data_IF_133101284546
#
_entry.id   IF_133101284546
#
_cell.length_a   1.000
_cell.length_b   1.000
_cell.length_c   1.000
_cell.angle_alpha   90.00
_cell.angle_beta   90.00
_cell.angle_gamma   90.00
#
_symmetry.space_group_name_H-M   'P 1'
#
loop_
_entity.id
_entity.type
_entity.pdbx_description
1 polymer ?
#
# COMPACT_ATOMS: atom_id res chain seq x y z
N UNK A 1 10.12 25.64 10.64
CA UNK A 1 9.94 25.00 11.66
C UNK A 1 10.59 23.85 12.30
N UNK A 2 11.93 23.38 13.07
CA UNK A 2 12.61 22.53 12.97
C UNK A 2 11.68 21.39 13.43
N UNK A 3 10.75 21.47 14.29
CA UNK A 3 10.10 20.34 14.61
C UNK A 3 9.15 19.69 13.66
N UNK A 4 8.14 20.34 13.11
CA UNK A 4 7.70 19.68 11.88
C UNK A 4 8.35 19.18 11.06
N UNK A 5 9.93 18.94 10.83
CA UNK A 5 10.79 18.48 9.74
C UNK A 5 11.20 17.55 10.37
N UNK A 6 11.38 17.31 11.69
CA UNK A 6 11.79 16.34 12.34
C UNK A 6 10.99 15.18 12.65
N UNK A 7 9.36 15.77 13.04
CA UNK A 7 8.50 14.62 13.04
C UNK A 7 7.67 13.84 11.53
N UNK A 8 8.04 15.05 10.49
CA UNK A 8 7.40 14.49 9.07
C UNK A 8 8.81 13.22 8.99
N UNK A 9 10.08 13.44 8.62
CA UNK A 9 11.38 12.27 8.44
C UNK A 9 11.13 11.24 9.46
N UNK A 10 10.85 10.97 11.22
CA UNK A 10 10.93 10.28 11.49
C UNK A 10 9.29 9.50 11.48
N UNK A 11 8.35 9.88 11.64
CA UNK A 11 7.37 9.36 11.75
C UNK A 11 7.08 8.68 10.11
N UNK A 12 7.37 9.52 9.13
CA UNK A 12 7.03 9.17 7.56
C UNK A 12 8.33 8.01 7.11
N UNK A 13 9.26 8.15 7.54
CA UNK A 13 10.34 7.66 6.98
C UNK A 13 11.35 6.08 7.83
N UNK A 14 11.07 6.97 9.48
CA UNK A 14 11.89 5.99 9.99
C UNK A 14 11.07 5.26 11.02
N UNK A 15 10.26 5.50 11.92
CA UNK A 15 9.13 4.95 12.80
C UNK A 15 8.34 3.92 11.71
N UNK A 16 7.74 4.12 10.71
CA UNK A 16 7.05 2.43 10.53
C UNK A 16 8.07 1.38 9.92
N UNK A 17 9.43 1.43 10.50
CA UNK A 17 10.43 0.52 9.51
C UNK A 17 10.63 -0.26 11.25
N UNK A 18 10.37 0.56 12.50
CA UNK A 18 11.05 -0.13 13.64
C UNK A 18 9.82 0.06 14.77
N UNK A 19 8.83 -0.23 14.50
CA UNK A 19 7.33 0.89 15.47
C UNK A 19 6.28 0.14 14.69
N UNK A 20 5.00 -0.19 15.72
CA UNK A 20 4.11 -0.11 15.06
C UNK A 20 3.69 1.19 14.15
N UNK A 21 2.83 1.10 13.05
CA UNK A 21 2.57 2.24 12.53
C UNK A 21 1.62 3.19 13.15
N UNK A 22 0.71 2.93 14.10
CA UNK A 22 -0.26 3.44 14.63
C UNK A 22 1.11 4.62 15.77
N UNK A 23 2.11 4.29 16.05
CA UNK A 23 3.21 5.39 16.44
C UNK A 23 3.37 6.23 15.74
N UNK A 24 3.90 6.01 14.67
CA UNK A 24 3.73 6.79 13.34
C UNK A 24 3.14 7.54 13.11
N UNK A 25 1.60 7.29 13.04
CA UNK A 25 0.61 8.16 12.54
C UNK A 25 0.63 9.45 13.65
N UNK A 26 0.47 8.89 15.11
CA UNK A 26 0.39 10.29 16.05
C UNK A 26 2.00 11.05 15.69
N UNK A 27 2.78 11.05 15.37
CA UNK A 27 4.22 11.40 15.26
C UNK A 27 4.07 12.26 13.87
N UNK A 28 3.22 12.15 13.16
CA UNK A 28 2.69 12.64 11.79
C UNK A 28 2.15 13.52 12.06
N UNK A 29 0.76 13.43 12.72
CA UNK A 29 0.03 14.82 13.32
C UNK A 29 0.67 15.64 14.11
N UNK A 30 1.51 15.49 14.84
CA UNK A 30 2.28 16.26 15.87
C UNK A 30 2.91 17.19 14.59
N UNK A 31 3.77 16.95 13.39
CA UNK A 31 4.34 17.54 12.19
C UNK A 31 3.28 18.40 11.71
N UNK A 32 2.42 17.65 11.05
CA UNK A 32 0.84 18.46 10.37
C UNK A 32 0.35 19.26 10.79
N UNK A 33 0.12 19.36 12.51
CA UNK A 33 -0.37 20.75 13.10
C UNK A 33 0.72 21.76 13.32
N UNK A 34 1.89 21.43 13.80
CA UNK A 34 3.38 22.52 13.63
C UNK A 34 2.80 22.65 12.01
N UNK A 35 2.68 22.15 11.40
CA UNK A 35 3.08 22.69 9.85
C UNK A 35 2.15 23.56 9.35
N UNK A 36 0.67 23.43 9.90
CA UNK A 36 -0.53 24.56 9.74
C UNK A 36 -0.63 25.79 10.96
N UNK A 37 0.21 25.32 12.11
CA UNK A 37 0.67 26.92 12.79
C UNK A 37 1.40 27.53 12.01
N UNK A 38 2.22 27.50 11.39
CA UNK A 38 3.11 28.26 10.97
C UNK A 38 3.32 28.26 9.51
N UNK A 39 2.40 27.57 8.70
CA UNK A 39 2.60 28.00 7.21
C UNK A 39 3.68 27.05 6.77
N UNK A 40 4.22 26.05 7.51
CA UNK A 40 5.65 25.49 6.98
C UNK A 40 5.00 24.67 5.43
N UNK A 41 5.63 24.46 4.30
CA UNK A 41 5.44 23.62 2.93
C UNK A 41 5.60 21.83 3.80
N UNK A 42 6.83 21.79 5.13
CA UNK A 42 6.79 20.34 5.45
C UNK A 42 5.28 19.79 6.46
N UNK A 43 4.35 20.92 6.57
CA UNK A 43 3.11 19.96 6.90
C UNK A 43 2.30 19.25 6.09
N UNK A 44 2.84 19.76 4.67
CA UNK A 44 2.01 18.65 3.60
C UNK A 44 3.39 17.01 3.05
N UNK A 45 4.20 17.23 3.84
CA UNK A 45 4.58 16.27 3.61
C UNK A 45 4.12 15.62 5.14
N UNK A 46 3.87 16.17 6.16
CA UNK A 46 3.27 15.05 7.52
C UNK A 46 1.84 14.86 6.84
N UNK A 47 0.96 15.80 6.22
CA UNK A 47 -0.37 15.50 5.69
C UNK A 47 -0.40 14.11 5.15
N UNK A 48 0.56 14.06 3.78
CA UNK A 48 -0.21 12.79 2.94
C UNK A 48 0.55 11.35 3.55
N UNK A 49 1.82 11.47 4.50
CA UNK A 49 2.11 10.56 5.10
C UNK A 49 1.25 9.77 5.94
N UNK A 50 0.35 10.80 6.89
CA UNK A 50 -0.42 10.56 7.80
C UNK A 50 -1.54 9.17 7.34
N UNK A 51 -2.08 10.04 6.31
CA UNK A 51 -3.65 10.00 5.57
C UNK A 51 -3.07 7.86 4.86
N UNK A 52 -1.91 8.09 4.39
CA UNK A 52 -1.00 7.13 3.57
C UNK A 52 -0.99 5.82 4.13
N UNK A 53 -0.53 5.84 5.77
CA UNK A 53 -0.06 4.94 6.40
C UNK A 53 -1.85 4.75 7.02
N UNK A 54 -2.41 5.37 7.73
CA UNK A 54 -4.01 5.20 7.75
C UNK A 54 -4.86 4.49 7.10
N UNK A 55 -4.69 4.66 5.51
CA UNK A 55 -4.58 3.41 4.91
C UNK A 55 -4.24 2.22 4.46
N UNK A 56 -2.87 2.37 4.82
CA UNK A 56 -1.84 0.96 4.61
C UNK A 56 -2.55 0.38 5.96
N UNK A 57 -2.77 0.89 7.10
CA UNK A 57 -3.38 -0.35 8.31
C UNK A 57 -4.80 -0.50 8.00
N UNK A 58 -5.72 -0.04 7.24
CA UNK A 58 -7.23 -0.04 7.26
C UNK A 58 -7.90 0.51 8.40
N UNK A 59 -7.46 1.98 8.95
CA UNK A 59 -8.37 2.30 9.88
C UNK A 59 -9.68 2.83 9.60
N UNK A 60 -10.77 3.38 10.38
CA UNK A 60 -11.85 3.72 9.83
C UNK A 60 -11.97 4.82 8.57
N UNK A 61 -12.02 3.87 7.75
CA UNK A 61 -12.54 4.63 6.03
C UNK A 61 -13.54 6.13 6.20
N UNK A 62 -14.63 6.03 6.98
CA UNK A 62 -14.90 7.59 7.48
C UNK A 62 -14.09 8.78 8.28
N UNK A 63 -13.38 8.15 9.18
CA UNK A 63 -12.31 8.43 10.01
C UNK A 63 -11.50 9.59 8.94
N UNK A 64 -10.91 8.30 8.09
CA UNK A 64 -9.89 8.98 7.37
C UNK A 64 -10.24 9.85 6.18
N UNK A 65 -11.82 10.05 5.97
CA UNK A 65 -12.38 10.83 4.59
C UNK A 65 -12.17 12.35 5.64
N UNK A 66 -12.54 12.50 6.74
CA UNK A 66 -12.79 13.18 7.74
C UNK A 66 -11.41 14.05 7.81
N UNK A 67 -10.21 13.26 8.47
CA UNK A 67 -8.94 13.91 8.09
C UNK A 67 -8.11 14.19 7.31
N UNK A 68 -8.65 13.80 6.18
CA UNK A 68 -8.17 14.01 4.27
C UNK A 68 -8.76 15.36 4.04
N UNK A 69 -10.17 15.61 4.39
CA UNK A 69 -10.49 16.91 3.82
C UNK A 69 -10.11 18.17 5.15
N UNK A 70 -10.10 17.93 6.03
CA UNK A 70 -9.19 19.36 6.68
C UNK A 70 -7.51 19.06 6.01
N UNK A 71 -6.89 18.17 5.97
CA UNK A 71 -5.86 18.12 5.10
C UNK A 71 -6.01 18.90 3.67
N UNK A 72 -6.99 18.77 2.61
CA UNK A 72 -6.92 19.52 1.61
C UNK A 72 -7.41 21.20 1.98
N UNK A 73 -7.72 21.48 2.77
CA UNK A 73 -8.41 22.86 3.26
C UNK A 73 -7.19 23.62 3.65
N UNK A 74 -6.08 22.71 4.29
CA UNK A 74 -4.89 23.25 4.45
C UNK A 74 -4.28 23.51 3.08
N UNK A 75 -4.25 22.64 2.14
CA UNK A 75 -3.66 22.22 1.52
C UNK A 75 -3.88 23.57 0.12
N UNK A 76 -5.11 23.98 -0.03
CA UNK A 76 -5.64 24.63 -0.93
C UNK A 76 -5.56 26.11 -0.66
N UNK A 77 -5.07 26.53 1.07
CA UNK A 77 -4.48 27.76 1.92
C UNK A 77 -3.58 28.36 1.28
N UNK A 78 -2.53 27.16 1.01
CA UNK A 78 -1.49 27.23 0.79
C UNK A 78 -1.12 27.15 -0.87
N UNK A 79 -2.12 26.70 -1.28
CA UNK A 79 -2.18 26.75 -3.10
C UNK A 79 -1.38 25.55 -3.45
N UNK A 80 -1.02 24.71 -2.66
CA UNK A 80 -0.45 23.43 -3.02
C UNK A 80 -1.03 22.49 -3.71
N UNK A 81 -1.83 22.47 -4.80
CA UNK A 81 -3.04 21.96 -5.64
C UNK A 81 -2.14 20.42 -6.04
N UNK A 82 -0.79 20.13 -6.29
CA UNK A 82 -0.13 19.50 -6.48
C UNK A 82 0.06 17.95 -5.55
N UNK A 83 0.03 18.58 -4.47
CA UNK A 83 -0.39 17.13 -3.06
C UNK A 83 -1.94 17.16 -2.82
N UNK A 84 -2.49 18.63 -2.78
CA UNK A 84 -4.25 18.63 -2.91
C UNK A 84 -4.71 17.02 -4.21
N UNK A 85 -4.16 17.14 -5.20
CA UNK A 85 -4.50 15.79 -6.13
C UNK A 85 -4.25 14.29 -5.12
N UNK A 86 -2.74 14.60 -4.19
CA UNK A 86 -2.24 13.03 -3.70
C UNK A 86 -3.46 12.81 -2.92
N UNK A 87 -3.61 13.54 -2.08
CA UNK A 87 -4.85 13.69 -1.12
C UNK A 87 -6.12 13.22 -1.71
N UNK A 88 -7.07 13.37 -2.50
CA UNK A 88 -7.86 13.61 -3.43
C UNK A 88 -7.57 11.91 -3.80
N UNK A 89 -6.35 10.90 -4.54
CA UNK A 89 -6.66 10.22 -5.11
C UNK A 89 -6.11 9.31 -3.43
N UNK A 90 -6.19 9.26 -2.64
CA UNK A 90 -6.23 9.03 -1.23
C UNK A 90 -7.41 8.79 -0.81
N UNK A 91 -8.51 9.40 -1.10
CA UNK A 91 -10.23 9.45 -1.28
C UNK A 91 -10.66 8.84 -2.27
N UNK A 92 -9.75 8.56 -3.20
CA UNK A 92 -10.58 7.93 -4.47
C UNK A 92 -10.24 6.41 -4.54
N UNK A 93 -9.03 5.76 -3.92
CA UNK A 93 -8.86 4.96 -3.54
C UNK A 93 -9.91 4.52 -2.45
N UNK A 94 -10.20 5.22 -1.18
CA UNK A 94 -11.65 4.37 -0.44
C UNK A 94 -12.64 4.41 -0.69
N UNK A 95 -12.71 5.92 -1.84
CA UNK A 95 -14.16 5.61 -2.56
C UNK A 95 -14.59 4.19 -3.97
N UNK A 96 -13.35 3.35 -4.09
CA UNK A 96 -13.11 2.90 -5.32
C UNK A 96 -13.36 1.57 -3.89
N UNK A 97 -12.87 1.15 -3.07
CA UNK A 97 -13.42 0.16 -2.37
C UNK A 97 -14.55 0.45 -1.61
N UNK A 98 -15.22 1.12 -1.89
CA UNK A 98 -17.14 1.73 -1.37
C UNK A 98 -17.71 1.25 -2.65
N UNK A 99 -17.42 0.87 -3.87
CA UNK A 99 -17.97 0.86 -5.01
C UNK A 99 -18.33 2.17 -5.76
N UNK A 100 -17.47 3.44 -4.87
CA UNK A 100 -18.20 5.16 -5.37
C UNK A 100 -17.60 6.05 -6.33
N UNK A 101 -16.71 4.53 -7.04
CA UNK A 101 -16.20 5.61 -8.14
C UNK A 101 -16.54 4.96 -9.83
N UNK A 102 -16.32 5.62 -10.41
CA UNK A 102 -16.96 6.03 -11.82
C UNK A 102 -17.02 4.69 -12.65
N UNK A 103 -16.18 3.26 -12.46
CA UNK A 103 -15.67 2.07 -12.54
C UNK A 103 -14.97 1.83 -11.56
N UNK A 104 -15.30 0.30 -11.42
CA UNK A 104 -14.69 -0.60 -10.16
C UNK A 104 -12.88 -0.56 -10.84
N UNK A 105 -12.44 -0.40 -11.77
CA UNK A 105 -11.21 -0.20 -12.33
C UNK A 105 -10.43 1.12 -11.63
N UNK A 106 -11.54 2.21 -11.80
CA UNK A 106 -11.02 3.52 -12.30
C UNK A 106 -10.89 3.94 -10.45
N UNK A 107 -9.66 5.38 -10.77
CA UNK A 107 -9.58 5.84 -9.59
C UNK A 107 -9.99 7.60 -9.81
N UNK A 108 -10.91 7.53 -10.84
CA UNK A 108 -11.98 9.00 -10.90
C UNK A 108 -12.86 8.81 -10.31
N UNK A 109 -13.39 9.79 -9.24
CA UNK A 109 -14.63 9.88 -8.89
C UNK A 109 -15.20 11.72 -9.18
N UNK A 110 -16.37 12.27 -8.45
CA UNK A 110 -16.68 13.54 -8.63
C UNK A 110 -15.23 14.77 -8.61
N UNK A 111 -14.63 14.58 -7.93
CA UNK A 111 -13.60 15.54 -7.52
C UNK A 111 -11.91 15.29 -8.10
N UNK A 112 -12.02 14.17 -8.24
CA UNK A 112 -10.53 13.94 -9.25
C UNK A 112 -10.59 13.19 -10.13
N UNK A 113 -9.69 13.43 -11.24
CA UNK A 113 -9.05 12.60 -12.40
C UNK A 113 -8.03 12.00 -12.47
N UNK A 114 -8.33 10.32 -12.67
CA UNK A 114 -6.82 10.00 -11.99
C UNK A 114 -5.63 10.59 -13.91
N UNK A 115 -6.47 10.53 -14.89
CA UNK A 115 -5.37 11.02 -15.82
C UNK A 115 -5.26 12.53 -15.74
N UNK A 116 -5.97 13.39 -15.16
CA UNK A 116 -5.05 14.70 -15.02
C UNK A 116 -4.44 15.10 -14.08
N UNK A 117 -4.76 13.88 -13.09
CA UNK A 117 -3.63 13.82 -11.25
C UNK A 117 -2.39 13.32 -11.93
N UNK A 118 -2.48 12.08 -12.96
CA UNK A 118 -0.71 11.53 -13.19
C UNK A 118 -0.24 12.52 -14.20
N UNK A 119 -1.00 13.36 -15.45
CA UNK A 119 -0.07 14.28 -15.95
C UNK A 119 0.44 15.43 -15.08
N UNK A 120 -0.05 15.79 -13.57
CA UNK A 120 -0.17 17.20 -13.59
C UNK A 120 1.62 16.64 -12.44
N UNK A 121 1.49 15.47 -11.84
CA UNK A 121 2.39 14.68 -11.14
C UNK A 121 4.00 14.52 -11.80
N UNK A 122 3.82 14.72 -13.07
CA UNK A 122 4.89 14.39 -14.58
C UNK A 122 5.28 15.77 -14.80
N UNK A 123 3.97 16.93 -14.64
CA UNK A 123 4.44 17.82 -15.38
C UNK A 123 5.62 18.81 -14.18
N UNK A 124 4.98 18.26 -12.97
CA UNK A 124 5.37 19.07 -11.57
C UNK A 124 6.99 18.01 -11.27
N UNK A 125 7.16 17.14 -11.30
CA UNK A 125 8.19 16.11 -11.07
C UNK A 125 7.71 15.63 -9.95
N UNK A 126 6.79 15.73 -9.64
CA UNK A 126 5.81 14.70 -8.33
C UNK A 126 5.98 13.40 -8.42
N UNK A 127 6.99 12.95 -8.54
CA UNK A 127 7.61 11.62 -8.69
C UNK A 127 6.54 10.20 -7.75
N UNK A 128 6.74 10.56 -6.26
CA UNK A 128 5.91 10.17 -5.04
C UNK A 128 3.99 9.77 -5.43
N UNK A 129 3.53 10.95 -6.27
CA UNK A 129 2.95 10.55 -6.54
C UNK A 129 2.19 9.73 -7.72
N UNK A 130 3.05 9.98 -8.66
CA UNK A 130 3.27 8.98 -9.53
C UNK A 130 3.19 7.56 -9.29
N UNK A 131 4.37 7.39 -8.41
CA UNK A 131 4.29 5.53 -7.80
C UNK A 131 3.22 4.97 -7.29
N UNK A 132 2.98 6.25 -5.72
CA UNK A 132 1.62 5.74 -5.07
C UNK A 132 0.71 5.54 -5.79
N UNK A 133 0.38 6.15 -7.07
CA UNK A 133 -1.26 5.99 -7.92
C UNK A 133 -0.86 4.57 -8.60
N UNK A 134 0.29 4.28 -8.81
CA UNK A 134 0.52 3.15 -9.24
C UNK A 134 0.42 2.02 -8.83
N UNK A 135 0.80 2.03 -7.53
CA UNK A 135 0.45 1.28 -6.65
C UNK A 135 -0.50 0.62 -5.82
N UNK A 136 -1.68 1.48 -5.78
CA UNK A 136 -3.13 1.74 -5.66
C UNK A 136 -3.86 1.04 -6.85
N UNK A 137 -3.53 1.67 -8.01
CA UNK A 137 -4.23 1.05 -9.22
C UNK A 137 -3.93 -0.62 -8.91
N UNK A 138 -2.56 -0.94 -8.96
CA UNK A 138 -2.11 -2.43 -8.52
C UNK A 138 -2.77 -3.23 -7.87
N UNK A 139 -3.13 -2.77 -6.47
CA UNK A 139 -4.41 -3.65 -6.25
C UNK A 139 -5.15 -3.28 -6.37
N UNK A 140 -5.95 -2.50 -6.50
CA UNK A 140 -7.38 -2.59 -7.33
C UNK A 140 -7.65 -3.52 -7.97
N UNK A 141 -7.34 -3.71 -9.01
CA UNK A 141 -6.47 -4.74 -10.29
C UNK A 141 -6.65 -6.20 -9.52
N UNK A 142 -5.71 -5.98 -8.09
CA UNK A 142 -5.44 -7.47 -7.90
C UNK A 142 -7.15 -7.81 -7.08
N UNK A 143 -7.88 -6.67 -5.91
CA UNK A 143 -8.85 -6.91 -5.51
C UNK A 143 -10.10 -7.12 -6.33
N UNK A 144 -10.06 -6.89 -7.78
CA UNK A 144 -10.93 -7.23 -8.57
C UNK A 144 -10.47 -8.52 -9.61
N UNK A 145 -9.17 -8.90 -9.43
CA UNK A 145 -9.28 -10.27 -9.68
C UNK A 145 -8.47 -10.38 -11.21
N UNK A 146 -8.55 -9.01 -11.96
CA UNK A 146 -7.64 -8.90 -13.06
C UNK A 146 -6.23 -9.06 -12.64
N UNK A 147 -5.33 -10.13 -13.11
CA UNK A 147 -4.33 -9.89 -12.20
C UNK A 147 -3.30 -10.14 -13.25
N UNK A 148 -3.20 -10.17 -14.58
CA UNK A 148 -2.36 -9.38 -16.05
C UNK A 148 -2.67 -8.36 -15.87
N UNK A 149 -3.52 -7.60 -15.24
CA UNK A 149 -3.91 -6.50 -15.28
C UNK A 149 -2.40 -5.64 -14.17
N UNK A 150 -2.69 -6.37 -13.21
CA UNK A 150 -2.17 -6.23 -12.19
C UNK A 150 -0.89 -5.82 -11.82
N UNK A 151 -0.71 -7.34 -12.57
CA UNK A 151 0.87 -7.64 -12.67
C UNK A 151 1.37 -6.76 -14.15
N UNK A 152 0.95 -6.11 -15.25
CA UNK A 152 1.81 -4.76 -15.85
C UNK A 152 1.74 -3.90 -15.37
N UNK A 153 0.91 -3.27 -14.23
CA UNK A 153 0.59 -2.51 -13.81
C UNK A 153 1.43 -2.43 -12.75
N UNK A 154 2.02 -3.59 -12.03
CA UNK A 154 3.19 -3.65 -11.18
C UNK A 154 4.68 -3.50 -11.43
N UNK A 155 4.73 -4.04 -13.03
CA UNK A 155 5.93 -3.74 -13.45
C UNK A 155 6.34 -2.17 -13.80
N UNK A 156 5.27 -1.24 -14.63
CA UNK A 156 4.95 -0.31 -14.22
C UNK A 156 6.10 0.64 -13.05
N UNK A 157 5.57 0.38 -12.02
CA UNK A 157 5.82 1.05 -10.41
C UNK A 157 7.42 0.27 -10.38
N UNK A 158 8.23 -0.42 -11.33
CA UNK A 158 10.04 -0.28 -10.66
C UNK A 158 10.63 0.80 -11.06
N UNK A 159 9.67 1.59 -12.34
CA UNK A 159 10.60 3.18 -12.79
C UNK A 159 10.34 3.74 -11.46
N UNK A 160 9.57 3.76 -11.03
CA UNK A 160 9.25 4.83 -9.87
C UNK A 160 9.52 4.82 -8.31
N UNK A 161 9.69 3.02 -8.19
CA UNK A 161 9.57 2.31 -6.87
C UNK A 161 10.62 3.55 -6.07
N UNK A 162 11.57 3.27 -6.80
CA UNK A 162 13.04 4.80 -5.48
C UNK A 162 12.30 5.97 -4.81
N UNK A 163 11.63 6.41 -5.60
CA UNK A 163 10.71 7.58 -4.85
C UNK A 163 9.61 7.81 -4.03
N UNK A 164 9.50 6.23 -3.99
CA UNK A 164 8.82 6.10 -2.22
C UNK A 164 9.81 5.43 -1.52
N UNK A 165 11.31 5.04 -1.57
CA UNK A 165 12.19 4.60 -0.64
C UNK A 165 11.97 4.82 0.73
N UNK A 166 12.08 3.79 1.47
CA UNK A 166 11.53 4.14 3.35
C UNK A 166 9.92 4.81 3.44
N UNK A 167 9.32 4.90 2.25
CA UNK A 167 7.80 5.26 2.68
C UNK A 167 7.19 3.57 2.88
N UNK A 168 6.27 3.43 4.02
CA UNK A 168 5.73 2.17 4.27
C UNK A 168 4.58 1.18 2.76
N UNK A 169 4.36 2.22 1.82
CA UNK A 169 3.94 2.36 0.47
C UNK A 169 4.72 1.17 -0.26
N UNK A 170 6.05 1.43 -0.40
CA UNK A 170 7.14 0.45 -0.53
C UNK A 170 6.65 -1.14 -0.30
N UNK A 171 6.42 -1.31 0.35
CA UNK A 171 6.62 -2.73 1.84
C UNK A 171 5.09 -3.42 0.72
N UNK A 172 3.54 -2.37 0.48
CA UNK A 172 2.30 -2.91 -0.38
C UNK A 172 3.23 -3.64 -1.13
N UNK A 173 3.71 -2.17 -2.21
CA UNK A 173 4.35 -2.99 -3.82
C UNK A 173 5.00 -4.31 -3.91
N UNK A 174 5.73 -4.81 -2.93
CA UNK A 174 6.52 -5.84 -2.87
C UNK A 174 4.85 -7.18 -2.44
N UNK A 175 4.12 -6.50 -1.62
CA UNK A 175 3.53 -7.92 -1.16
C UNK A 175 2.45 -7.79 -2.22
N UNK A 176 1.76 -7.19 -2.68
CA UNK A 176 0.83 -7.13 -4.22
C UNK A 176 1.57 -7.82 -4.96
N UNK A 177 2.94 -7.38 -5.38
CA UNK A 177 3.16 -7.84 -7.10
C UNK A 177 4.01 -9.68 -6.29
N UNK A 178 4.54 -9.60 -5.37
CA UNK A 178 4.25 -11.15 -5.01
C UNK A 178 2.92 -12.18 -4.99
N UNK A 179 2.08 -11.68 -4.40
CA UNK A 179 0.28 -12.06 -4.62
C UNK A 179 0.27 -12.42 -6.13
N UNK A 180 0.12 -11.46 -6.67
CA UNK A 180 -0.05 -11.40 -8.42
C UNK A 180 0.49 -12.26 -9.06
N UNK A 181 2.42 -12.61 -9.06
CA UNK A 181 2.98 -13.31 -9.59
C UNK A 181 2.16 -14.74 -8.85
N UNK A 182 2.16 -15.23 -7.99
CA UNK A 182 1.33 -16.29 -7.17
C UNK A 182 0.34 -17.01 -7.95
N UNK A 183 -0.82 -16.03 -8.48
CA UNK A 183 -2.19 -16.29 -8.81
C UNK A 183 -2.17 -16.37 -10.34
N UNK A 184 -0.87 -16.17 -11.46
CA UNK A 184 -0.81 -16.16 -12.50
C UNK A 184 0.49 -17.32 -12.64
N UNK A 185 1.41 -17.59 -11.87
CA UNK A 185 2.12 -18.56 -11.85
C UNK A 185 1.55 -20.09 -12.56
N UNK A 186 0.37 -20.92 -12.33
CA UNK A 186 0.00 -21.71 -12.59
C UNK A 186 -0.70 -21.74 -14.38
N UNK A 187 -0.98 -20.71 -14.72
CA UNK A 187 -1.10 -20.61 -15.88
C UNK A 187 -0.29 -19.72 -17.14
N UNK A 188 0.35 -19.18 -16.33
CA UNK A 188 1.63 -19.42 -17.15
C UNK A 188 2.66 -20.24 -18.25
N UNK A 189 3.48 -19.95 -18.95
CA UNK A 189 4.60 -20.27 -19.56
C UNK A 189 5.68 -20.65 -18.26
N UNK A 190 6.49 -21.97 -18.78
CA UNK A 190 7.92 -22.34 -18.14
C UNK A 190 8.79 -21.61 -17.62
N UNK A 191 8.63 -20.55 -19.41
CA UNK A 191 10.25 -19.59 -18.41
C UNK A 191 9.71 -18.47 -17.62
N UNK A 192 7.96 -18.02 -17.73
CA UNK A 192 7.65 -16.70 -17.09
C UNK A 192 7.90 -17.66 -15.73
N UNK A 193 7.14 -18.20 -15.32
CA UNK A 193 7.12 -19.14 -14.21
C UNK A 193 8.71 -18.93 -13.54
N UNK A 194 9.91 -19.37 -14.24
CA UNK A 194 10.99 -18.92 -13.66
C UNK A 194 11.51 -17.77 -13.33
N UNK A 195 11.22 -16.74 -14.27
CA UNK A 195 10.98 -15.53 -14.26
C UNK A 195 10.15 -14.87 -12.45
N UNK A 196 8.71 -15.22 -12.72
CA UNK A 196 8.05 -15.46 -11.77
C UNK A 196 8.96 -15.63 -10.28
N UNK A 197 9.10 -17.01 -10.42
CA UNK A 197 10.08 -17.18 -9.45
C UNK A 197 11.20 -16.70 -8.49
N UNK A 198 12.11 -16.24 -9.34
CA UNK A 198 13.39 -15.09 -9.27
C UNK A 198 12.78 -14.08 -8.46
N UNK A 199 11.73 -13.18 -9.01
CA UNK A 199 11.00 -12.61 -8.80
C UNK A 199 10.79 -12.36 -6.99
N UNK A 200 9.78 -13.55 -6.77
CA UNK A 200 9.26 -13.90 -5.57
C UNK A 200 10.40 -14.40 -4.42
N UNK A 201 11.47 -14.82 -4.52
CA UNK A 201 12.60 -14.93 -3.93
C UNK A 201 13.22 -13.67 -3.55
N UNK A 202 13.30 -12.71 -4.49
CA UNK A 202 13.69 -11.14 -4.29
C UNK A 202 12.92 -10.25 -3.53
N UNK A 203 11.90 -10.84 -3.48
CA UNK A 203 10.56 -9.77 -3.34
C UNK A 203 10.46 -10.38 -1.41
N UNK A 204 10.87 -12.15 -0.95
CA UNK A 204 10.74 -12.34 -0.31
C UNK A 204 11.95 -11.71 0.89
N UNK A 205 13.50 -12.19 0.38
CA UNK A 205 14.17 -11.24 1.07
C UNK A 205 13.52 -10.10 1.77
N UNK A 206 13.21 -9.28 0.88
CA UNK A 206 12.63 -7.98 1.24
C UNK A 206 12.07 -7.68 2.45
N UNK A 207 10.46 -8.29 2.17
CA UNK A 207 9.74 -8.37 3.02
C UNK A 207 10.20 -9.21 4.45
N UNK A 208 10.92 -10.00 4.55
CA UNK A 208 11.56 -10.66 5.73
C UNK A 208 12.83 -9.82 6.04
N UNK A 209 13.09 -9.01 5.93
CA UNK A 209 14.24 -8.11 6.26
C UNK A 209 12.98 -6.80 7.16
N UNK A 210 12.33 -6.66 6.20
CA UNK A 210 10.99 -5.67 7.36
C UNK A 210 10.14 -6.14 8.35
N UNK A 211 10.43 -7.94 8.34
CA UNK A 211 9.11 -8.33 9.30
C UNK A 211 10.29 -8.64 10.25
N UNK A 212 11.58 -8.48 10.22
CA UNK A 212 12.15 -8.95 11.20
C UNK A 212 12.77 -7.81 12.21
N UNK A 213 12.81 -6.66 11.56
CA UNK A 213 13.30 -5.32 12.25
C UNK A 213 11.39 -4.66 12.97
N UNK A 214 10.45 -5.06 11.81
CA UNK A 214 9.28 -4.42 12.90
C UNK A 214 8.03 -5.21 12.45
N UNK A 215 7.92 -6.53 12.91
CA UNK A 215 6.94 -7.67 12.92
C UNK A 215 5.13 -7.50 12.93
N UNK A 216 5.14 -6.04 13.77
CA UNK A 216 3.96 -5.97 14.05
C UNK A 216 3.42 -5.14 12.75
N UNK A 217 4.03 -4.67 11.57
CA UNK A 217 3.79 -4.25 10.68
C UNK A 217 4.06 -5.17 9.24
N UNK A 218 4.94 -5.87 9.63
CA UNK A 218 5.49 -6.59 8.40
C UNK A 218 5.26 -8.33 8.02
N UNK A 219 5.22 -8.66 9.24
CA UNK A 219 5.32 -10.61 9.52
C UNK A 219 3.94 -11.01 8.67
N UNK A 220 2.59 -10.28 8.71
CA UNK A 220 1.52 -11.19 8.40
C UNK A 220 2.06 -10.94 6.54
N UNK A 221 2.46 -10.16 6.29
CA UNK A 221 2.51 -10.38 4.38
C UNK A 221 3.81 -10.90 4.04
N UNK A 222 4.88 -10.96 5.05
CA UNK A 222 5.62 -11.70 4.70
C UNK A 222 5.30 -13.53 5.09
N UNK A 223 4.41 -13.97 6.02
CA UNK A 223 4.07 -15.06 6.25
C UNK A 223 2.86 -15.43 5.10
N UNK A 224 2.00 -14.30 4.65
CA UNK A 224 0.82 -14.81 3.65
C UNK A 224 1.56 -15.09 2.40
N UNK A 225 2.91 -14.08 1.84
CA UNK A 225 3.31 -14.74 0.53
C UNK A 225 4.43 -15.86 0.91
N UNK A 226 4.87 -16.21 1.54
CA UNK A 226 5.57 -17.86 2.04
C UNK A 226 4.21 -18.63 1.61
N UNK A 227 2.86 -18.46 2.39
CA UNK A 227 2.00 -19.61 2.40
C UNK A 227 1.63 -19.86 0.82
N UNK A 228 1.88 -18.50 0.19
CA UNK A 228 0.92 -18.22 -1.62
C UNK A 228 2.80 -19.35 -1.97
N UNK A 229 3.36 -18.83 -1.79
CA UNK A 229 4.81 -19.81 -2.51
C UNK A 229 4.61 -21.46 -2.05
N UNK A 230 4.33 -21.56 -0.76
CA UNK A 230 4.11 -22.98 -0.74
C UNK A 230 3.20 -23.85 -0.92
N UNK A 231 2.03 -23.00 -1.47
CA UNK A 231 0.53 -23.41 -2.60
C UNK A 231 1.39 -23.73 -3.91
N UNK A 232 2.40 -22.63 -4.37
CA UNK A 232 2.69 -23.30 -5.75
C UNK A 232 3.71 -24.06 -5.95
N UNK A 233 4.78 -24.08 -4.87
CA UNK A 233 5.53 -25.05 -4.89
C UNK A 233 5.31 -26.99 -4.90
N UNK A 234 3.97 -26.89 -4.33
CA UNK A 234 3.57 -28.23 -4.57
C UNK A 234 4.08 -28.66 -2.70
N UNK A 235 4.34 -27.63 -2.20
CA UNK A 235 4.50 -28.23 -0.44
C UNK A 235 3.38 -28.75 0.41
N UNK A 236 3.63 -29.42 0.88
CA UNK A 236 2.93 -30.17 1.91
C UNK A 236 1.88 -29.27 2.25
N UNK A 237 0.31 -29.71 2.37
CA UNK A 237 -0.71 -28.86 2.64
C UNK A 237 -0.59 -28.44 3.78
N UNK A 238 -0.21 -28.70 4.79
CA UNK A 238 -0.56 -28.69 6.40
C UNK A 238 0.74 -27.01 6.06
N UNK A 239 2.09 -27.94 5.70
CA UNK A 239 2.91 -26.06 5.69
C UNK A 239 2.19 -24.87 5.18
N UNK A 240 1.45 -25.26 4.22
CA UNK A 240 0.91 -24.08 3.36
C UNK A 240 -0.22 -22.99 4.47
N UNK A 241 -1.53 -24.00 4.79
CA UNK A 241 -2.28 -24.10 5.71
C UNK A 241 -1.37 -23.30 7.35
N UNK A 242 -0.52 -23.98 7.64
CA UNK A 242 0.09 -23.60 9.11
C UNK A 242 0.47 -21.90 8.68
N UNK A 243 1.06 -21.85 7.46
CA UNK A 243 1.66 -20.15 7.20
C UNK A 243 0.19 -19.41 6.86
N UNK A 244 -0.49 -20.07 6.29
CA UNK A 244 -1.71 -19.04 6.39
C UNK A 244 -2.15 -18.66 7.59
N UNK A 245 -2.65 -19.58 8.57
CA UNK A 245 -2.87 -19.50 9.90
C UNK A 245 -1.74 -18.40 10.94
N UNK A 246 -0.60 -18.63 10.72
CA UNK A 246 -0.33 -17.46 11.22
C UNK A 246 -0.12 -15.96 10.57
N UNK A 247 -0.04 -15.88 9.28
CA UNK A 247 -0.19 -15.13 8.99
C UNK A 247 -1.64 -13.72 9.02
N UNK A 248 -2.84 -14.80 9.13
CA UNK A 248 -4.02 -14.25 9.83
C UNK A 248 -4.22 -13.58 10.98
N UNK A 249 -3.17 -14.90 12.27
CA UNK A 249 -3.18 -14.31 13.27
C UNK A 249 -2.47 -13.27 13.56
N UNK A 250 -1.31 -13.13 12.89
CA UNK A 250 -0.67 -11.73 12.76
C UNK A 250 -1.18 -10.70 12.25
N UNK A 251 -2.14 -10.46 11.54
CA UNK A 251 -2.82 -9.44 10.88
C UNK A 251 -3.50 -8.96 11.92
N UNK A 252 -4.70 -10.16 12.60
CA UNK A 252 -5.38 -10.09 13.50
C UNK A 252 -4.91 -8.98 14.36
N UNK A 253 -3.99 -9.55 15.72
CA UNK A 253 -3.07 -9.20 16.46
C UNK A 253 -3.28 -7.59 16.46
N UNK A 254 -2.27 -7.06 15.20
CA UNK A 254 -1.41 -5.76 14.79
C UNK A 254 -2.37 -4.89 14.37
N UNK A 255 -4.17 -5.93 13.92
CA UNK A 255 -5.47 -4.68 13.20
C UNK A 255 -4.81 -4.19 11.85
N UNK A 256 -4.86 -5.16 11.01
CA UNK A 256 -4.23 -5.35 9.86
C UNK A 256 -5.80 -6.02 8.94
N UNK A 257 -6.80 -5.96 9.47
CA UNK A 257 -8.13 -6.17 8.83
C UNK A 257 -8.42 -6.51 8.00
N UNK A 258 -7.85 -5.64 6.80
CA UNK A 258 -8.12 -6.15 5.39
C UNK A 258 -6.47 -7.19 5.15
N UNK A 259 -6.04 -7.09 5.48
CA UNK A 259 -4.74 -8.41 5.46
C UNK A 259 -5.43 -9.51 5.96
N UNK A 260 -6.24 -9.63 7.22
CA UNK A 260 -6.59 -10.61 7.39
C UNK A 260 -8.19 -11.33 6.72
N UNK A 261 -8.88 -10.50 6.44
CA UNK A 261 -9.81 -10.89 5.02
C UNK A 261 -9.06 -11.64 3.65
N UNK A 262 -8.26 -10.92 3.27
CA UNK A 262 -7.12 -11.43 2.27
C UNK A 262 -6.36 -12.08 2.60
N UNK A 263 -6.30 -13.07 4.09
CA UNK A 263 -5.46 -14.18 4.13
C UNK A 263 -6.89 -15.01 4.45
N UNK A 264 -7.94 -14.80 4.91
CA UNK A 264 -9.30 -15.86 4.37
C UNK A 264 -9.63 -16.23 3.24
N UNK A 265 -9.59 -14.89 2.46
CA UNK A 265 -10.07 -15.18 1.13
C UNK A 265 -8.89 -16.02 0.17
N UNK A 266 -7.73 -15.98 0.89
CA UNK A 266 -6.46 -16.86 0.05
C UNK A 266 -7.22 -18.23 0.12
N UNK A 267 -7.12 -18.63 1.66
CA UNK A 267 -7.75 -20.32 1.73
C UNK A 267 -8.37 -20.96 1.46
N UNK A 268 -9.71 -19.93 1.04
CA UNK A 268 -10.77 -20.16 0.35
C UNK A 268 -10.55 -20.77 -0.67
N UNK A 269 -9.98 -19.49 -1.69
CA UNK A 269 -9.25 -19.95 -2.86
C UNK A 269 -8.45 -21.51 -3.11
N UNK A 270 -7.66 -21.57 -2.04
CA UNK A 270 -6.95 -22.52 -2.47
C UNK A 270 -7.82 -23.94 -1.67
N UNK A 271 -8.72 -23.80 -1.03
CA UNK A 271 -9.78 -25.31 -0.65
C UNK A 271 -10.23 -25.01 -2.19
N UNK A 272 -11.24 -24.26 -2.68
CA UNK A 272 -11.92 -24.31 -3.75
C UNK A 272 -11.43 -25.00 -4.92
N UNK A 273 -10.31 -24.48 -5.41
CA UNK A 273 -9.63 -25.09 -6.45
C UNK A 273 -9.15 -27.24 -5.83
N UNK A 274 -8.91 -26.82 -5.02
CA UNK A 274 -9.09 -28.40 -4.75
C UNK A 274 -10.11 -29.32 -4.57
N UNK A 275 -11.47 -29.25 -4.68
CA UNK A 275 -12.89 -29.57 -4.62
C UNK A 275 -13.13 -29.33 -6.08
#
# INVERSE_FOLDING_TARGET
>A
NLACRVFTAFGGLISPWRSHIKESILILRKGYLAGVETGDVYGTYSSYNLILQRIIIADNLSSILEESNKHLDFLKQIKNYVFGAIQQMYQSFIFNLQGLTLDKFSLSYEAFDEIQGIQMWQENLCMPGVATYKIFKTQILFFYGDYEKAFNKAIEVQETLVFVSGVPIQAEYYFYYSLILTALYSTSSQDEQKEYWSTLETNQQKLKLWADNCPENFLHKYLLVEAEIARISGKEIEEAMNLYDRAISSAHENGYIQNEALGNELVAKFWLGKG
#
